data_IF_035842193830
#
_entry.id   IF_035842193830
#
_cell.length_a   1.000
_cell.length_b   1.000
_cell.length_c   1.000
_cell.angle_alpha   90.00
_cell.angle_beta   90.00
_cell.angle_gamma   90.00
#
_symmetry.space_group_name_H-M   'P 1'
#
loop_
_entity.id
_entity.type
_entity.pdbx_description
1 polymer ?
#
# COMPACT_ATOMS: atom_id res chain seq x y z
N UNK A 1 7.30 -7.21 -2.81
CA UNK A 1 8.00 -6.10 -1.86
C UNK A 1 7.75 -4.69 -2.40
N UNK A 2 6.84 -3.74 -1.48
CA UNK A 2 7.02 -2.36 -1.18
C UNK A 2 7.56 -1.63 0.44
N UNK A 3 8.79 -1.09 -0.50
CA UNK A 3 9.34 -0.61 0.96
C UNK A 3 8.89 1.31 1.13
N UNK A 4 8.62 1.41 0.27
CA UNK A 4 7.50 3.31 0.09
C UNK A 4 7.12 3.79 -0.66
N UNK A 5 6.54 4.89 -1.08
CA UNK A 5 5.81 5.72 -1.55
C UNK A 5 4.11 4.99 -2.27
N UNK A 6 3.98 5.60 -3.06
CA UNK A 6 2.75 5.47 -4.05
C UNK A 6 2.50 4.65 -5.13
N UNK A 7 1.45 3.51 -5.41
CA UNK A 7 1.80 2.95 -6.97
C UNK A 7 -0.16 2.70 -7.32
N UNK A 8 -0.49 3.19 -8.57
CA UNK A 8 -1.79 3.75 -8.69
C UNK A 8 -1.80 2.67 -10.39
N UNK A 9 -2.99 1.20 -10.00
CA UNK A 9 -3.31 0.72 -10.87
C UNK A 9 -4.65 1.14 -11.18
N UNK A 10 -4.97 1.39 -12.73
CA UNK A 10 -6.10 1.73 -13.12
C UNK A 10 -7.15 0.63 -13.72
N UNK A 11 -6.21 -0.37 -13.66
CA UNK A 11 -7.67 -1.73 -13.63
C UNK A 11 -7.09 -2.43 -12.91
N UNK A 12 -6.98 -4.44 -13.26
CA UNK A 12 -7.03 -4.88 -12.52
C UNK A 12 -5.87 -6.36 -11.60
N UNK A 13 -5.64 -6.14 -10.65
CA UNK A 13 -4.39 -6.47 -9.83
C UNK A 13 -4.60 -7.83 -9.97
N UNK A 14 -3.15 -8.41 -10.36
CA UNK A 14 -3.11 -9.99 -10.02
C UNK A 14 -3.14 -10.59 -8.89
N UNK A 15 -2.33 -11.58 -8.87
CA UNK A 15 -2.15 -12.62 -7.40
C UNK A 15 -1.14 -12.09 -6.92
N UNK A 16 -1.04 -11.74 -5.62
CA UNK A 16 -0.42 -11.85 -4.43
C UNK A 16 0.05 -10.03 -4.35
N UNK A 17 -0.84 -9.27 -4.62
CA UNK A 17 -0.49 -7.96 -4.68
C UNK A 17 0.21 -7.52 -2.69
N UNK A 18 1.18 -6.51 -3.74
CA UNK A 18 1.23 -5.93 -2.17
C UNK A 18 2.21 -7.30 -1.10
N UNK A 19 2.70 -8.10 -2.04
CA UNK A 19 3.45 -9.53 -1.08
C UNK A 19 4.44 -8.84 -0.53
N UNK A 20 4.90 -8.93 0.85
CA UNK A 20 5.98 -8.75 1.81
C UNK A 20 5.92 -7.18 1.53
N UNK A 21 4.95 -6.31 1.84
CA UNK A 21 4.61 -4.99 2.05
C UNK A 21 5.36 -4.62 3.71
N UNK A 22 6.25 -3.06 3.17
CA UNK A 22 6.98 -3.22 4.89
C UNK A 22 6.43 -1.67 4.65
N UNK A 23 6.02 -0.87 3.96
CA UNK A 23 5.37 0.62 4.03
C UNK A 23 4.96 1.01 2.70
N UNK A 24 3.86 1.99 2.06
CA UNK A 24 3.35 2.61 1.23
C UNK A 24 2.19 2.86 0.92
N UNK A 25 1.78 2.80 -0.09
CA UNK A 25 0.19 2.50 -0.20
C UNK A 25 -0.05 2.18 -2.14
N UNK A 26 -0.45 1.32 -2.21
CA UNK A 26 -1.23 0.53 -3.52
C UNK A 26 -2.79 1.23 -3.91
N UNK A 27 -2.93 1.63 -5.17
CA UNK A 27 -4.46 2.00 -5.06
C UNK A 27 -4.90 1.51 -5.83
N UNK A 28 -5.63 0.32 -5.77
CA UNK A 28 -6.21 -0.45 -7.20
C UNK A 28 -8.08 0.27 -7.59
N UNK A 29 -8.12 0.32 -9.13
CA UNK A 29 -9.52 0.75 -9.97
C UNK A 29 -10.59 -0.78 -10.57
N UNK A 30 -9.68 -1.22 -10.16
CA UNK A 30 -9.90 -2.60 -10.75
C UNK A 30 -10.39 -3.45 -9.52
N UNK A 31 -10.60 -5.07 -10.07
CA UNK A 31 -10.11 -5.96 -9.15
C UNK A 31 -9.00 -6.85 -8.94
N UNK A 32 -8.74 -7.15 -7.42
CA UNK A 32 -7.97 -7.78 -6.83
C UNK A 32 -8.28 -9.16 -6.56
N UNK A 33 -7.37 -9.78 -7.34
CA UNK A 33 -7.71 -11.12 -7.28
C UNK A 33 -7.37 -12.17 -6.05
N UNK A 34 -5.87 -11.33 -5.28
CA UNK A 34 -5.60 -11.90 -3.97
C UNK A 34 -4.50 -10.89 -3.33
N UNK A 35 -4.48 -10.80 -1.99
CA UNK A 35 -2.89 -9.73 -1.46
C UNK A 35 -2.02 -10.92 -0.93
N UNK A 36 -0.61 -10.25 -1.09
CA UNK A 36 0.03 -11.56 -0.62
C UNK A 36 0.64 -10.69 0.48
N UNK A 37 1.45 -11.38 1.49
CA UNK A 37 1.87 -11.42 2.58
C UNK A 37 1.83 -10.31 3.29
N UNK A 38 1.34 -9.93 4.22
CA UNK A 38 1.57 -8.14 4.97
C UNK A 38 1.06 -6.90 4.72
N UNK A 39 -0.13 -7.48 2.93
CA UNK A 39 -1.05 -6.30 2.49
C UNK A 39 -2.14 -6.72 3.00
N UNK A 40 -2.56 -5.19 3.27
CA UNK A 40 -4.37 -5.01 3.90
C UNK A 40 -5.19 -4.27 3.13
N UNK A 41 -6.22 -4.29 3.22
CA UNK A 41 -7.05 -3.24 2.70
C UNK A 41 -6.76 -1.77 3.71
N UNK A 42 -7.25 -1.20 3.49
CA UNK A 42 -6.95 0.01 3.93
C UNK A 42 -8.19 1.43 3.34
N UNK A 43 -8.33 2.34 4.72
CA UNK A 43 -9.36 2.90 4.37
C UNK A 43 -9.09 4.28 3.40
N UNK A 44 -9.48 4.21 2.17
CA UNK A 44 -9.83 5.72 1.41
C UNK A 44 -9.85 7.08 1.78
N UNK A 45 -9.29 8.00 1.71
CA UNK A 45 -9.63 9.36 2.89
C UNK A 45 -9.70 10.31 1.55
N UNK A 46 -10.58 11.75 1.83
CA UNK A 46 -10.64 12.62 1.12
C UNK A 46 -9.50 13.10 0.52
N UNK A 47 -7.90 12.95 1.41
CA UNK A 47 -6.76 13.01 1.30
C UNK A 47 -6.15 12.24 -0.10
N UNK A 48 -6.60 11.07 -0.08
CA UNK A 48 -6.62 10.05 -1.11
C UNK A 48 -6.70 10.28 -2.32
N UNK A 49 -8.13 10.81 -2.18
CA UNK A 49 -9.34 10.93 -3.53
C UNK A 49 -8.63 12.51 -4.27
N UNK A 50 -7.71 13.48 -3.55
CA UNK A 50 -7.61 14.87 -3.75
C UNK A 50 -6.23 14.79 -4.40
N UNK A 51 -5.48 13.90 -3.73
CA UNK A 51 -4.12 13.71 -4.35
C UNK A 51 -4.27 12.77 -5.66
N UNK A 52 -4.74 11.45 -5.40
CA UNK A 52 -5.45 10.68 -6.54
C UNK A 52 -6.00 11.52 -8.15
N UNK A 53 -6.86 12.34 -7.96
CA UNK A 53 -7.21 13.15 -8.74
C UNK A 53 -6.01 14.60 -9.55
N UNK A 54 -5.54 14.90 -8.17
CA UNK A 54 -4.18 15.79 -8.87
C UNK A 54 -3.38 15.11 -9.76
N UNK A 55 -2.60 14.04 -9.04
CA UNK A 55 -1.91 12.85 -10.04
C UNK A 55 -2.46 12.71 -11.44
N UNK A 56 -3.14 12.29 -11.46
CA UNK A 56 -3.86 11.61 -12.55
C UNK A 56 -3.99 12.65 -13.70
N UNK A 57 -4.24 13.77 -13.00
CA UNK A 57 -4.88 15.13 -13.95
C UNK A 57 -3.48 15.50 -14.60
N UNK A 58 -2.35 14.87 -13.66
CA UNK A 58 -0.79 15.81 -14.64
C UNK A 58 -0.75 14.31 -15.43
N UNK A 59 -0.91 13.74 -15.65
CA UNK A 59 -0.86 12.46 -16.76
C UNK A 59 -2.17 12.73 -17.69
N UNK A 60 -3.07 13.04 -17.94
CA UNK A 60 -4.22 13.24 -18.65
C UNK A 60 -4.94 11.54 -18.53
N UNK A 61 -4.99 11.28 -17.56
CA UNK A 61 -5.57 10.03 -17.26
C UNK A 61 -6.84 10.02 -16.12
N UNK A 62 -7.54 9.66 -16.09
CA UNK A 62 -8.71 9.26 -15.08
C UNK A 62 -9.02 8.10 -14.63
N UNK A 63 -9.60 7.62 -13.29
CA UNK A 63 -9.72 6.30 -12.64
C UNK A 63 -11.38 5.90 -13.39
N UNK A 64 -11.08 4.72 -14.21
CA UNK A 64 -12.68 4.33 -15.14
C UNK A 64 -14.00 4.62 -13.99
N UNK A 65 -13.85 3.72 -13.00
CA UNK A 65 -14.95 4.16 -11.75
C UNK A 65 -15.07 5.09 -10.63
N UNK A 66 -14.28 6.33 -10.91
CA UNK A 66 -13.83 7.19 -9.84
C UNK A 66 -13.49 6.78 -9.30
N UNK A 67 -11.85 7.88 -8.53
CA UNK A 67 -10.81 7.63 -7.57
C UNK A 67 -11.66 7.37 -6.16
N UNK A 68 -12.85 7.27 -5.73
CA UNK A 68 -13.32 7.39 -4.58
C UNK A 68 -13.92 5.85 -4.48
N UNK A 69 -13.77 4.98 -5.47
CA UNK A 69 -14.24 3.85 -5.92
C UNK A 69 -13.36 2.69 -5.87
N UNK A 70 -11.42 3.23 -5.62
CA UNK A 70 -10.72 2.56 -5.79
C UNK A 70 -10.38 2.08 -4.33
N UNK A 71 -9.83 0.67 -4.59
CA UNK A 71 -9.43 -0.09 -3.14
C UNK A 71 -8.27 0.67 -2.94
N UNK A 72 -7.77 0.85 -1.75
CA UNK A 72 -6.91 1.38 -1.14
C UNK A 72 -5.85 -0.04 -0.64
N UNK A 73 -4.98 -0.53 -0.48
CA UNK A 73 -3.97 -1.09 -0.32
C UNK A 73 -2.88 -0.85 0.59
N UNK A 74 -2.44 -1.21 1.66
CA UNK A 74 -1.65 -0.58 3.02
C UNK A 74 -0.85 -1.68 3.81
N UNK A 75 0.69 -1.08 4.12
CA UNK A 75 0.95 -2.87 5.26
C UNK A 75 0.09 -3.00 6.34
N UNK A 76 0.21 -4.39 6.59
CA UNK A 76 -0.61 -4.69 7.86
C UNK A 76 0.51 -4.99 9.21
N UNK A 77 1.61 -4.47 8.76
CA UNK A 77 3.14 -4.11 9.77
C UNK A 77 3.03 -5.25 10.45
N UNK A 78 2.90 -6.93 10.14
CA UNK A 78 3.13 -8.10 10.55
C UNK A 78 4.77 -8.12 10.31
N UNK A 79 5.63 -7.63 9.71
CA UNK A 79 6.41 -8.29 9.09
C UNK A 79 7.85 -7.18 9.90
N UNK A 80 7.40 -6.18 10.36
CA UNK A 80 7.92 -5.27 11.37
C UNK A 80 8.66 -5.83 12.63
N UNK A 81 9.54 -6.07 12.42
CA UNK A 81 10.04 -6.75 13.36
C UNK A 81 11.66 -6.03 14.03
N UNK A 82 11.05 -5.25 15.25
CA UNK A 82 11.25 -3.87 15.64
C UNK A 82 11.61 -5.40 16.96
N UNK A 83 13.24 -4.57 17.41
CA UNK A 83 13.71 -4.92 18.35
C UNK A 83 12.88 -4.33 19.74
N UNK A 84 12.68 -5.02 21.42
CA UNK A 84 11.87 -4.00 22.25
C UNK A 84 12.91 -3.50 23.42
N UNK A 85 14.53 -4.18 22.57
CA UNK A 85 15.32 -3.86 23.78
C UNK A 85 16.49 -2.77 23.07
N UNK A 86 16.66 -1.76 24.02
CA UNK A 86 17.71 -0.78 23.04
C UNK A 86 18.68 -1.35 23.24
N UNK A 87 19.76 -0.89 22.27
CA UNK A 87 21.28 -1.54 21.93
C UNK A 87 22.25 -1.67 23.25
N UNK A 88 22.02 -0.89 24.32
CA UNK A 88 22.78 -1.41 25.62
C UNK A 88 21.92 -2.24 26.38
N UNK A 89 20.46 -3.30 26.40
CA UNK A 89 19.54 -3.78 27.01
C UNK A 89 19.62 -5.15 26.39
N UNK A 90 20.41 -5.24 24.91
CA UNK A 90 20.68 -6.83 24.37
C UNK A 90 22.20 -7.20 25.15
N UNK A 91 22.17 -7.91 25.71
CA UNK A 91 22.93 -9.12 26.53
C UNK A 91 23.73 -8.99 25.00
N UNK A 92 24.88 -9.35 24.73
CA UNK A 92 25.76 -9.81 23.73
C UNK A 92 25.83 -11.45 24.39
N UNK A 93 25.27 -12.12 23.38
CA UNK A 93 25.15 -13.44 23.74
C UNK A 93 26.18 -13.77 22.25
N UNK A 94 27.73 -14.04 23.19
CA UNK A 94 28.36 -14.88 22.44
C UNK A 94 28.25 -15.82 21.99
#
# INVERSE_FOLDING_TARGET
MMQRGRMVVLGDAGKNLGDSMYDGTIYVGGKIADLGVDAVEGEMTDLDDQWLKAKLALYGMEAPNGVENMTKIVSGKQLWNYDNLEPSEKKLVL
#
